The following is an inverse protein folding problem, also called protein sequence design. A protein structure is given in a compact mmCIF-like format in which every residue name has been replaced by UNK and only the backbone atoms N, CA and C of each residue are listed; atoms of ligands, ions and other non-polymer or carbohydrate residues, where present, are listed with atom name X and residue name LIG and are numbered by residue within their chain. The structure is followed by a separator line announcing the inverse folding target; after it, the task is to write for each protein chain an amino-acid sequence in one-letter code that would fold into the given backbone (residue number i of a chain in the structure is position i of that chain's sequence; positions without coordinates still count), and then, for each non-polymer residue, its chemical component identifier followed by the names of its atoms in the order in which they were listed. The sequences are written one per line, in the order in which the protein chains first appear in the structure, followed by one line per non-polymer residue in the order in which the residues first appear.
data_IF_291153158116
#
_entry.id   IF_291153158116
#
_cell.length_a   1.000
_cell.length_b   1.000
_cell.length_c   1.000
_cell.angle_alpha   90.00
_cell.angle_beta   90.00
_cell.angle_gamma   90.00
#
_symmetry.space_group_name_H-M   'P 1'
#
loop_
_entity.id
_entity.type
_entity.pdbx_description
1 polymer ?
#
# COMPACT_ATOMS: atom_id res chain seq x y z
N UNK A 1 21.18 -79.29 -7.76
CA UNK A 1 20.34 -78.67 -7.36
C UNK A 1 18.94 -78.15 -6.22
N UNK A 2 19.76 -77.19 -5.37
CA UNK A 2 18.75 -76.68 -3.94
C UNK A 2 17.98 -75.79 -4.48
N UNK A 3 17.04 -75.69 -4.71
CA UNK A 3 16.53 -73.98 -4.65
C UNK A 3 16.05 -73.24 -3.70
N UNK A 4 16.79 -72.01 -3.80
CA UNK A 4 16.77 -71.26 -2.54
C UNK A 4 15.09 -70.51 -2.52
N UNK A 5 14.79 -71.34 -1.55
CA UNK A 5 13.22 -70.89 -1.74
C UNK A 5 13.34 -69.56 -0.96
N UNK A 6 13.08 -68.50 -1.55
CA UNK A 6 13.49 -67.09 -1.23
C UNK A 6 11.98 -66.44 -0.49
N UNK A 7 11.79 -66.99 0.90
CA UNK A 7 10.84 -66.15 1.89
C UNK A 7 10.66 -64.78 1.65
N UNK A 8 9.36 -64.20 0.98
CA UNK A 8 9.08 -62.95 0.85
C UNK A 8 8.98 -62.73 2.56
N UNK A 9 9.94 -61.80 2.92
CA UNK A 9 9.19 -61.23 4.21
C UNK A 9 7.84 -60.36 4.03
N UNK A 10 6.85 -60.76 4.27
CA UNK A 10 5.94 -59.94 4.26
C UNK A 10 5.85 -59.00 5.39
N UNK A 11 6.52 -57.70 5.23
CA UNK A 11 7.16 -56.98 6.37
C UNK A 11 5.74 -55.87 6.48
N UNK A 12 5.20 -56.26 7.72
CA UNK A 12 3.96 -55.78 8.18
C UNK A 12 4.64 -54.43 8.73
N UNK A 13 3.70 -53.24 8.30
CA UNK A 13 4.55 -51.86 8.94
C UNK A 13 4.64 -52.02 10.48
N UNK A 14 5.76 -51.40 10.82
CA UNK A 14 6.13 -51.56 11.81
C UNK A 14 5.74 -50.65 12.93
N UNK A 15 5.47 -50.45 14.20
CA UNK A 15 4.38 -49.39 15.04
C UNK A 15 5.16 -48.14 15.18
N UNK A 16 6.74 -48.40 15.00
CA UNK A 16 7.50 -47.10 14.72
C UNK A 16 7.73 -46.35 13.94
N UNK A 17 7.23 -46.72 12.40
CA UNK A 17 7.25 -46.94 11.10
C UNK A 17 5.79 -45.73 10.69
N UNK A 18 4.78 -46.02 11.56
CA UNK A 18 3.29 -45.61 12.10
C UNK A 18 4.00 -44.20 12.31
N UNK A 19 4.06 -44.41 13.28
CA UNK A 19 4.47 -43.16 14.17
C UNK A 19 5.40 -42.15 13.78
N UNK A 20 6.63 -42.74 13.04
CA UNK A 20 7.33 -41.99 11.95
C UNK A 20 6.67 -41.43 10.94
N UNK A 21 5.67 -41.88 10.50
CA UNK A 21 5.33 -41.32 9.52
C UNK A 21 4.20 -40.30 9.88
N UNK A 22 3.48 -40.24 10.91
CA UNK A 22 2.66 -39.22 11.60
C UNK A 22 3.37 -38.12 11.98
N UNK A 23 4.96 -38.46 12.49
CA UNK A 23 5.15 -37.40 13.14
C UNK A 23 5.87 -36.57 11.71
N UNK A 24 6.46 -37.44 10.76
CA UNK A 24 6.95 -36.76 8.97
C UNK A 24 5.84 -35.75 8.88
N UNK A 25 4.61 -36.42 8.71
CA UNK A 25 3.04 -35.97 8.12
C UNK A 25 3.01 -34.84 9.26
N UNK A 26 3.04 -34.63 10.57
CA UNK A 26 3.17 -33.28 11.34
C UNK A 26 3.94 -32.48 10.96
N UNK A 27 5.30 -32.69 10.80
CA UNK A 27 6.02 -31.73 10.02
C UNK A 27 6.18 -31.31 9.45
N UNK A 28 5.46 -31.80 8.04
CA UNK A 28 4.66 -31.35 6.80
C UNK A 28 3.66 -30.48 6.61
N UNK A 29 3.34 -30.33 7.80
CA UNK A 29 1.67 -29.72 7.79
C UNK A 29 2.12 -28.39 8.42
N UNK A 30 2.69 -28.36 9.45
CA UNK A 30 3.50 -27.08 10.04
C UNK A 30 4.43 -26.43 9.12
N UNK A 31 5.26 -27.19 8.41
CA UNK A 31 5.54 -26.25 7.20
C UNK A 31 4.82 -25.46 6.44
N UNK A 32 4.00 -26.19 5.95
CA UNK A 32 2.76 -26.20 4.59
C UNK A 32 2.06 -24.83 5.24
N UNK A 33 1.28 -24.88 6.38
CA UNK A 33 0.54 -23.85 7.25
C UNK A 33 1.40 -22.67 7.52
N UNK A 34 2.54 -22.82 8.02
CA UNK A 34 3.32 -21.82 8.25
C UNK A 34 3.55 -20.27 6.77
N UNK A 35 4.16 -21.37 5.83
CA UNK A 35 4.33 -20.91 4.27
C UNK A 35 2.63 -19.65 3.92
N UNK A 36 1.48 -20.87 3.99
CA UNK A 36 0.30 -20.80 4.10
C UNK A 36 -0.18 -18.98 5.07
N UNK A 37 0.09 -19.24 6.29
CA UNK A 37 -0.08 -17.78 7.27
C UNK A 37 0.69 -16.69 6.72
N UNK A 38 1.69 -17.18 6.51
CA UNK A 38 2.72 -15.89 6.03
C UNK A 38 2.63 -14.81 4.88
N UNK A 39 1.54 -16.20 3.60
CA UNK A 39 1.20 -15.57 2.77
C UNK A 39 -0.10 -15.05 2.98
N UNK A 40 -0.66 -14.76 3.43
CA UNK A 40 -2.01 -14.32 3.99
C UNK A 40 -2.13 -13.27 4.50
N UNK A 41 -0.40 -13.21 5.43
CA UNK A 41 -0.51 -11.62 6.08
C UNK A 41 0.64 -11.18 4.93
N UNK A 42 1.10 -11.48 4.18
CA UNK A 42 1.75 -10.72 3.25
C UNK A 42 0.55 -9.76 2.62
N UNK A 43 -0.56 -10.61 1.98
CA UNK A 43 -1.60 -10.43 1.02
C UNK A 43 -2.36 -9.09 2.24
N UNK A 44 -2.71 -9.48 3.51
CA UNK A 44 -3.46 -8.03 3.90
C UNK A 44 -2.78 -7.14 4.62
N UNK A 45 -1.15 -7.16 4.11
CA UNK A 45 -0.20 -5.44 4.12
C UNK A 45 -0.52 -4.77 2.25
N UNK A 46 -0.49 -5.61 1.50
CA UNK A 46 -0.78 -5.20 0.52
C UNK A 46 -2.16 -4.75 0.38
N UNK A 47 -3.11 -5.10 0.79
CA UNK A 47 -4.89 -4.40 0.58
C UNK A 47 -4.65 -3.37 1.44
N UNK A 48 -3.68 -2.99 2.79
CA UNK A 48 -3.42 -2.13 3.73
C UNK A 48 -2.83 -0.84 2.69
N UNK A 49 -2.17 -1.12 2.34
CA UNK A 49 -1.07 -0.26 1.16
C UNK A 49 -1.99 0.46 -0.06
N UNK A 50 -2.49 -0.87 -0.53
CA UNK A 50 -3.62 -0.48 -1.94
C UNK A 50 -4.80 1.00 -1.63
N UNK A 51 -5.38 0.22 -0.19
CA UNK A 51 -6.26 1.29 0.45
C UNK A 51 -5.62 2.66 0.64
N UNK A 52 -4.41 2.79 1.22
CA UNK A 52 -3.37 4.22 1.55
C UNK A 52 -3.46 4.62 -0.07
N UNK A 53 -2.85 3.90 -0.93
CA UNK A 53 -2.40 4.44 -2.17
C UNK A 53 -3.86 5.08 -3.13
N UNK A 54 -4.81 4.61 -2.99
CA UNK A 54 -6.13 4.86 -3.21
C UNK A 54 -6.85 5.66 -2.70
N UNK A 55 -6.75 6.39 -1.40
CA UNK A 55 -7.15 7.53 -0.53
C UNK A 55 -6.00 8.52 -1.29
N UNK A 56 -4.74 8.17 -0.87
CA UNK A 56 -3.80 9.50 -1.42
C UNK A 56 -4.17 9.79 -2.87
N UNK A 57 -4.41 9.08 -3.67
CA UNK A 57 -4.88 9.56 -5.19
C UNK A 57 -6.17 10.16 -5.26
N UNK A 58 -6.91 9.65 -4.86
CA UNK A 58 -8.07 10.34 -4.68
C UNK A 58 -8.43 11.66 -3.71
N UNK A 59 -7.29 11.59 -2.72
CA UNK A 59 -7.28 13.26 -2.06
C UNK A 59 -6.62 14.26 -2.68
N UNK A 60 -4.82 13.95 -3.51
CA UNK A 60 -4.94 14.67 -4.51
C UNK A 60 -5.47 15.07 -5.41
N UNK A 61 -6.00 14.31 -6.25
CA UNK A 61 -7.50 14.45 -7.12
C UNK A 61 -8.49 16.23 -6.89
N UNK A 62 -8.80 15.50 -5.51
CA UNK A 62 -9.95 16.68 -5.03
C UNK A 62 -8.73 17.80 -4.47
N UNK A 63 -7.78 18.19 -4.26
CA UNK A 63 -6.81 19.20 -4.14
C UNK A 63 -6.37 19.73 -5.45
N UNK A 64 -6.52 18.94 -6.60
CA UNK A 64 -6.45 19.35 -7.62
C UNK A 64 -7.58 20.09 -8.59
N UNK A 65 -8.71 19.69 -7.87
CA UNK A 65 -9.88 20.36 -8.37
C UNK A 65 -10.46 21.30 -7.87
N UNK A 66 -9.73 21.99 -6.47
CA UNK A 66 -10.09 23.10 -5.72
C UNK A 66 -9.67 24.42 -6.47
N UNK A 67 -10.45 25.33 -6.51
CA UNK A 67 -10.02 26.23 -7.52
C UNK A 67 -9.50 27.49 -6.41
N UNK A 68 -9.65 27.03 -5.46
CA UNK A 68 -9.15 27.87 -4.02
C UNK A 68 -7.67 27.57 -3.31
N UNK A 69 -6.73 26.47 -4.12
CA UNK A 69 -5.87 25.93 -3.83
C UNK A 69 -5.01 27.12 -4.58
N UNK A 70 -3.79 27.97 -3.79
CA UNK A 70 -2.51 28.72 -3.78
C UNK A 70 -1.87 28.24 -3.24
N UNK A 71 -0.33 28.77 -3.46
CA UNK A 71 1.10 28.49 -2.55
C UNK A 71 0.51 28.82 -1.03
N UNK A 72 1.77 28.44 -0.39
CA UNK A 72 1.92 28.19 0.93
C UNK A 72 0.74 27.76 1.79
N UNK A 73 0.02 26.77 1.25
CA UNK A 73 -1.32 26.37 2.38
C UNK A 73 -0.26 25.02 2.55
N UNK A 74 -1.44 24.74 4.34
CA UNK A 74 -1.16 23.29 4.56
C UNK A 74 -2.75 23.46 5.36
N UNK A 75 -3.06 21.63 4.48
CA UNK A 75 -4.51 20.94 4.64
C UNK A 75 -3.61 19.72 5.79
N UNK A 76 -4.49 19.12 6.43
CA UNK A 76 -4.03 18.36 7.22
C UNK A 76 -5.96 17.65 7.39
N UNK A 77 -5.77 16.35 7.67
CA UNK A 77 -7.06 15.68 8.51
C UNK A 77 -6.35 14.13 8.56
N UNK A 78 -7.93 13.42 9.17
CA UNK A 78 -8.05 12.10 9.61
C UNK A 78 -8.99 11.32 8.73
N UNK A 79 -9.07 10.58 8.28
CA UNK A 79 -10.58 9.74 7.80
C UNK A 79 -11.04 9.03 9.04
N UNK A 80 -12.53 8.38 9.25
CA UNK A 80 -12.66 7.34 9.89
C UNK A 80 -12.44 6.30 10.45
N UNK A 81 -11.50 5.93 8.98
CA UNK A 81 -10.61 4.55 8.67
C UNK A 81 -9.39 4.67 9.49
N UNK A 82 -9.26 5.72 9.98
CA UNK A 82 -7.75 5.95 10.86
C UNK A 82 -6.44 6.08 10.21
N UNK A 83 -6.88 7.09 8.59
CA UNK A 83 -5.39 7.27 7.99
C UNK A 83 -5.37 8.78 8.14
N UNK A 84 -4.55 9.24 8.66
CA UNK A 84 -3.91 10.81 8.75
C UNK A 84 -3.16 11.47 7.60
N UNK A 85 -3.35 12.39 7.07
CA UNK A 85 -2.53 13.06 5.80
C UNK A 85 -2.44 14.25 6.29
N UNK A 86 -1.45 14.84 5.71
CA UNK A 86 -1.19 16.35 5.42
C UNK A 86 -0.70 16.52 3.90
N UNK A 87 -1.27 17.56 3.68
CA UNK A 87 -0.81 18.54 2.12
C UNK A 87 -0.45 19.75 2.22
N UNK A 88 0.95 19.96 1.79
CA UNK A 88 1.68 21.52 1.68
C UNK A 88 1.52 21.77 -0.29
N UNK A 89 0.91 23.18 0.10
CA UNK A 89 1.10 23.63 -1.05
C UNK A 89 2.39 24.60 -0.95
N UNK A 90 3.36 24.57 -2.16
CA UNK A 90 4.61 25.41 -2.50
C UNK A 90 4.61 26.01 -3.78
N UNK A 91 4.70 27.08 -3.85
CA UNK A 91 5.36 28.26 -5.05
C UNK A 91 6.45 27.56 -5.28
N UNK A 92 6.44 27.15 -6.59
CA UNK A 92 7.68 26.87 -7.57
C UNK A 92 8.19 27.74 -7.98
N UNK A 93 6.99 28.06 -9.04
CA UNK A 93 7.40 29.21 -10.21
C UNK A 93 6.18 30.35 -10.18
N UNK A 94 6.10 31.64 -10.93
CA UNK A 94 5.35 32.06 -10.98
C UNK A 94 5.54 32.92 -12.36
N UNK A 95 4.60 33.61 -13.29
CA UNK A 95 5.23 33.87 -14.60
C UNK A 95 3.63 34.88 -15.12
N UNK A 96 3.98 36.03 -15.30
CA UNK A 96 3.16 37.12 -15.55
C UNK A 96 2.40 36.32 -16.74
N UNK A 97 0.95 36.95 -16.62
CA UNK A 97 -0.07 36.27 -17.83
C UNK A 97 -0.46 37.25 -18.01
N UNK A 98 -0.20 37.51 -19.81
CA UNK A 98 -0.81 38.41 -20.55
C UNK A 98 -2.74 38.86 -20.33
N UNK A 99 -3.37 39.91 -19.99
CA UNK A 99 -4.74 39.87 -19.95
C UNK A 99 -4.90 39.47 -18.65
N UNK A 100 -4.35 39.36 -17.13
CA UNK A 100 -4.49 39.10 -16.12
C UNK A 100 -4.01 40.31 -15.20
N UNK A 101 -4.75 40.25 -14.08
CA UNK A 101 -3.72 41.93 -13.20
C UNK A 101 -2.83 40.54 -12.26
N UNK A 102 -3.23 39.30 -12.00
CA UNK A 102 -2.42 38.01 -11.51
C UNK A 102 -1.51 37.42 -12.18
N UNK A 103 -0.32 36.86 -11.65
CA UNK A 103 0.50 35.96 -12.47
C UNK A 103 -0.41 34.54 -12.48
N UNK A 104 -0.06 33.66 -13.42
CA UNK A 104 -0.02 32.33 -13.23
C UNK A 104 1.11 31.94 -12.14
N UNK A 105 0.51 31.02 -11.48
CA UNK A 105 1.33 30.47 -10.44
C UNK A 105 1.63 28.88 -10.50
N UNK A 106 2.93 28.43 -10.48
CA UNK A 106 3.10 27.14 -10.83
C UNK A 106 3.36 26.89 -9.01
N UNK A 107 2.28 25.58 -8.45
CA UNK A 107 2.18 25.21 -7.33
C UNK A 107 2.48 23.72 -7.00
N UNK A 108 3.28 23.24 -5.97
CA UNK A 108 3.65 21.74 -6.08
C UNK A 108 2.83 21.71 -4.69
N UNK A 109 2.45 20.56 -4.95
CA UNK A 109 1.35 19.66 -4.03
C UNK A 109 2.29 18.48 -3.30
N UNK A 110 2.69 19.19 -2.35
CA UNK A 110 3.16 17.76 -1.63
C UNK A 110 2.20 17.05 -0.37
N UNK A 111 1.56 15.99 -0.84
CA UNK A 111 0.70 14.89 0.09
C UNK A 111 1.29 13.92 0.48
N UNK A 112 1.74 14.05 2.35
CA UNK A 112 2.14 12.96 3.14
C UNK A 112 0.93 12.44 3.36
N UNK A 113 0.62 11.06 3.33
CA UNK A 113 -0.74 9.79 3.89
C UNK A 113 0.07 8.89 4.71
N UNK A 114 -0.65 8.75 6.10
CA UNK A 114 0.10 7.26 7.35
C UNK A 114 -1.27 7.00 7.80
N UNK A 115 -0.74 5.64 7.89
CA UNK A 115 -1.90 4.86 8.70
C UNK A 115 -0.99 3.86 8.94
N UNK A 116 -1.44 3.20 10.42
CA UNK A 116 -1.47 2.28 11.05
C UNK A 116 -1.46 0.57 10.82
N UNK A 117 -0.47 0.00 10.73
CA UNK A 117 -0.36 -1.18 10.63
C UNK A 117 0.20 -1.91 12.18
N UNK A 118 -0.20 -3.56 11.70
CA UNK A 118 0.26 -4.06 13.34
C UNK A 118 1.63 -4.29 13.05
N UNK A 119 2.35 -4.23 12.13
CA UNK A 119 3.62 -4.06 11.64
C UNK A 119 4.63 -2.81 12.56
N UNK A 120 3.87 -1.64 12.44
CA UNK A 120 3.99 0.31 12.60
C UNK A 120 3.34 0.75 11.73
N UNK A 121 3.58 2.29 12.20
CA UNK A 121 3.66 3.27 10.94
C UNK A 121 3.71 2.80 9.67
N UNK A 122 3.00 3.56 8.64
CA UNK A 122 3.43 3.29 7.16
C UNK A 122 3.20 4.51 6.40
N UNK A 123 3.46 4.94 5.67
CA UNK A 123 3.71 6.55 4.90
C UNK A 123 3.72 6.40 3.81
N UNK A 124 2.86 7.05 2.95
CA UNK A 124 2.85 7.48 1.42
C UNK A 124 3.06 8.69 0.90
N UNK A 125 4.41 8.86 0.63
CA UNK A 125 4.37 10.19 -0.04
C UNK A 125 3.71 10.40 -1.49
N UNK A 126 3.02 11.45 -1.84
CA UNK A 126 3.11 12.07 -3.53
C UNK A 126 3.14 13.33 -3.60
N UNK A 127 3.95 13.64 -4.88
CA UNK A 127 4.24 14.95 -5.21
C UNK A 127 3.80 15.30 -6.66
N UNK A 128 3.03 16.57 -6.84
CA UNK A 128 2.41 16.91 -7.96
C UNK A 128 2.51 18.25 -7.95
N UNK A 129 2.58 19.06 -9.86
CA UNK A 129 2.59 20.03 -9.68
C UNK A 129 1.06 20.39 -10.35
N UNK A 130 0.41 21.79 -9.72
CA UNK A 130 -0.70 22.33 -10.63
C UNK A 130 -0.18 23.70 -11.04
N UNK A 131 -1.01 23.87 -12.19
CA UNK A 131 -0.67 25.99 -12.61
C UNK A 131 -2.17 26.13 -11.89
N UNK A 132 -2.00 26.92 -11.13
CA UNK A 132 -2.83 27.82 -10.92
C UNK A 132 -3.24 29.42 -11.84
N UNK A 133 -3.81 29.71 -12.37
CA UNK A 133 -4.53 30.73 -13.05
C UNK A 133 -5.57 31.09 -12.63
N UNK A 134 -5.53 32.56 -12.42
CA UNK A 134 -6.09 33.40 -11.87
C UNK A 134 -7.30 33.65 -12.48
N UNK A 135 -8.60 33.59 -11.65
CA UNK A 135 -9.72 33.85 -12.61
C UNK A 135 -9.64 35.05 -13.61
N UNK A 136 -10.02 35.36 -14.55
CA UNK A 136 -10.03 36.29 -15.43
C UNK A 136 -11.14 37.53 -15.04
N UNK A 137 -10.58 38.86 -15.39
CA UNK A 137 -11.77 39.69 -14.70
C UNK A 137 -13.24 39.43 -15.81
N UNK A 138 -14.08 40.23 -14.99
CA UNK A 138 -15.27 40.09 -15.94
C UNK A 138 -15.26 41.40 -17.08
N UNK A 139 -15.43 40.91 -18.14
CA UNK A 139 -15.27 41.84 -19.39
C UNK A 139 -16.72 42.35 -19.15
N UNK A 140 -16.45 44.35 -19.05
CA UNK A 140 -17.33 45.53 -19.43
C UNK A 140 -18.41 45.07 -20.23
#
# INVERSE_FOLDING_TARGET
MQMLIQRRREAGMSLLEVLMAISLLGVSFVTIFSGLSAALRATGRLDAFDRGNEFATRKLNELFLDPSLTADQLFTGTTPSGIEWEARTVLVDERPLAGSQKPAQLVRIDLRVSWRTRAGSQNLNLESLKLCIPPSPPSP
#
